data_IF_358898620673
#
_entry.id   IF_358898620673
#
_cell.length_a   1.000
_cell.length_b   1.000
_cell.length_c   1.000
_cell.angle_alpha   90.00
_cell.angle_beta   90.00
_cell.angle_gamma   90.00
#
_symmetry.space_group_name_H-M   'P 1'
#
loop_
_entity.id
_entity.type
_entity.pdbx_description
1 polymer ?
#
# COMPACT_ATOMS: atom_id res chain seq x y z
N UNK A 1 2.23 13.19 3.51
CA UNK A 1 3.10 14.34 4.44
C UNK A 1 3.31 15.46 3.61
N UNK A 2 3.75 16.96 3.43
CA UNK A 2 4.42 17.57 2.96
C UNK A 2 4.64 18.83 3.51
N UNK A 3 5.57 18.92 4.05
CA UNK A 3 6.06 19.75 5.31
C UNK A 3 5.77 19.56 6.67
N UNK A 4 4.75 20.61 7.02
CA UNK A 4 3.50 20.16 8.14
C UNK A 4 2.25 19.37 8.03
N UNK A 5 1.92 19.67 7.04
CA UNK A 5 0.91 18.88 5.79
C UNK A 5 0.91 17.70 6.05
N UNK A 6 0.11 17.06 6.81
CA UNK A 6 -1.01 15.50 7.13
C UNK A 6 -2.08 15.71 7.00
N UNK A 7 -2.33 14.77 5.93
CA UNK A 7 -3.93 14.33 5.78
C UNK A 7 -3.65 12.56 5.58
N UNK A 8 -4.94 12.32 6.88
CA UNK A 8 -5.49 10.77 7.05
C UNK A 8 -6.49 10.40 6.09
N UNK A 9 -6.62 9.43 5.07
CA UNK A 9 -7.71 9.26 4.52
C UNK A 9 -8.12 7.64 4.74
N UNK A 10 -9.51 6.84 5.04
CA UNK A 10 -9.67 5.57 5.46
C UNK A 10 -10.92 5.18 5.04
N UNK A 11 -10.92 4.09 4.50
CA UNK A 11 -12.43 3.64 4.05
C UNK A 11 -12.07 2.17 3.84
N UNK A 12 -13.54 1.37 3.26
CA UNK A 12 -13.36 -0.21 2.97
C UNK A 12 -14.57 -0.62 2.19
N UNK A 13 -14.16 -1.92 1.78
CA UNK A 13 -14.86 -2.89 1.09
C UNK A 13 -15.41 -4.03 1.65
N UNK A 14 -16.90 -4.61 0.76
CA UNK A 14 -17.68 -5.63 1.85
C UNK A 14 -16.78 -7.00 1.43
N UNK A 15 -16.27 -7.08 -0.39
CA UNK A 15 -15.50 -8.23 -0.43
C UNK A 15 -14.20 -7.99 -0.62
N UNK A 16 -13.49 -7.61 0.18
CA UNK A 16 -11.84 -7.39 0.20
C UNK A 16 -11.18 -8.06 0.83
N UNK A 17 -9.63 -8.19 0.19
CA UNK A 17 -8.46 -8.77 0.53
C UNK A 17 -7.37 -8.10 1.33
N UNK A 18 -6.33 -8.63 2.26
CA UNK A 18 -5.54 -7.16 2.66
C UNK A 18 -4.82 -6.61 1.13
N UNK A 19 -4.51 -7.27 -0.13
CA UNK A 19 -3.89 -6.37 -1.19
C UNK A 19 -5.26 -5.71 -1.63
N UNK A 20 -6.12 -6.34 -1.66
CA UNK A 20 -7.38 -5.37 -1.84
C UNK A 20 -7.20 -3.77 -1.01
N UNK A 21 -7.47 -3.94 -0.36
CA UNK A 21 -6.92 -2.66 0.48
C UNK A 21 -5.82 -2.02 0.44
N UNK A 22 -4.62 -2.75 0.85
CA UNK A 22 -3.66 -1.89 0.44
C UNK A 22 -3.49 -1.48 -1.41
N UNK A 23 -3.86 -1.95 -2.01
CA UNK A 23 -4.03 -1.21 -3.14
C UNK A 23 -5.23 0.01 -3.22
N UNK A 24 -6.04 -0.15 -2.96
CA UNK A 24 -6.96 1.04 -2.41
C UNK A 24 -6.32 2.10 -1.66
N UNK A 25 -5.90 1.82 -0.61
CA UNK A 25 -5.58 2.55 0.13
C UNK A 25 -4.08 3.17 -0.87
N UNK A 26 -3.26 2.48 -0.98
CA UNK A 26 -2.34 3.25 -2.04
C UNK A 26 -2.86 3.99 -3.38
N UNK A 27 -4.12 3.76 -4.19
CA UNK A 27 -4.75 4.34 -5.39
C UNK A 27 -5.74 5.60 -4.33
N UNK A 28 -6.02 5.52 -3.24
CA UNK A 28 -6.66 6.88 -2.73
C UNK A 28 -5.96 7.62 -2.53
N UNK A 29 -4.56 7.40 -1.46
CA UNK A 29 -3.66 8.05 -1.19
C UNK A 29 -3.16 8.85 -2.09
N UNK A 30 -3.13 8.42 -3.94
CA UNK A 30 -2.56 9.21 -4.55
C UNK A 30 -3.18 10.01 -5.23
N UNK A 31 -4.24 9.33 -5.83
CA UNK A 31 -6.08 10.24 -5.83
C UNK A 31 -5.98 11.93 -4.89
N UNK A 32 -5.68 11.67 -3.71
CA UNK A 32 -5.44 13.00 -2.98
C UNK A 32 -4.61 14.40 -3.02
N UNK A 33 -3.45 13.75 -3.95
CA UNK A 33 -2.05 13.96 -3.93
C UNK A 33 -2.56 14.98 -5.49
N UNK A 34 -2.55 16.47 -5.08
CA UNK A 34 -2.69 17.56 -6.49
C UNK A 34 -1.79 17.63 -7.77
N UNK A 35 -0.52 17.88 -6.41
CA UNK A 35 0.93 17.99 -7.58
C UNK A 35 1.94 17.04 -7.84
N UNK A 36 1.49 16.93 -8.65
CA UNK A 36 2.25 15.75 -9.72
C UNK A 36 3.40 15.95 -9.98
N UNK A 37 3.83 17.23 -10.10
CA UNK A 37 5.41 17.50 -10.53
C UNK A 37 6.42 17.20 -9.20
N UNK A 38 5.67 16.91 -7.91
CA UNK A 38 6.78 16.71 -6.81
C UNK A 38 7.18 15.27 -6.88
N UNK A 39 8.49 14.73 -6.45
CA UNK A 39 8.92 13.66 -5.69
C UNK A 39 7.81 13.02 -4.54
N UNK A 40 7.02 12.04 -5.07
CA UNK A 40 6.42 11.19 -4.27
C UNK A 40 7.05 9.62 -3.61
N UNK A 41 7.21 9.69 -2.14
CA UNK A 41 7.89 8.12 -1.80
C UNK A 41 6.24 7.11 -1.40
N UNK A 42 5.90 6.54 -1.74
CA UNK A 42 5.11 5.37 -1.36
C UNK A 42 5.61 3.92 -0.53
N UNK A 43 4.96 4.42 1.10
CA UNK A 43 5.81 3.20 1.70
C UNK A 43 4.53 2.69 2.11
N UNK A 44 4.76 1.09 1.91
CA UNK A 44 3.84 -0.27 2.59
C UNK A 44 4.87 -1.68 2.53
N UNK A 45 4.01 -2.67 2.97
CA UNK A 45 4.61 -4.07 3.34
C UNK A 45 4.03 -4.86 2.10
N UNK A 46 3.22 -4.54 1.29
CA UNK A 46 2.57 -5.36 0.13
C UNK A 46 4.12 -5.50 -0.70
N UNK A 47 4.34 -6.85 -0.45
CA UNK A 47 6.03 -7.27 -1.49
C UNK A 47 5.14 -7.61 -2.73
N UNK A 48 3.38 -7.50 -3.30
CA UNK A 48 3.22 -7.95 -4.91
C UNK A 48 2.99 -6.63 -5.46
N UNK A 49 2.28 -5.61 -4.85
CA UNK A 49 2.10 -4.36 -5.05
C UNK A 49 3.76 -3.81 -5.27
N UNK A 50 4.13 -3.30 -4.42
CA UNK A 50 5.51 -2.89 -4.45
C UNK A 50 6.37 -3.60 -5.41
N UNK A 51 6.80 -4.70 -5.46
CA UNK A 51 7.32 -5.20 -6.49
C UNK A 51 6.79 -5.18 -7.88
N UNK A 52 5.55 -5.38 -8.06
CA UNK A 52 4.64 -5.17 -9.24
C UNK A 52 5.26 -4.11 -10.19
N UNK A 53 4.91 -2.79 -9.40
CA UNK A 53 5.23 -1.09 -9.73
C UNK A 53 6.90 -1.41 -10.04
N UNK A 54 7.39 -1.39 -8.98
CA UNK A 54 9.17 -1.23 -9.17
C UNK A 54 9.82 -2.26 -9.93
N UNK A 55 9.59 -3.43 -9.93
CA UNK A 55 9.80 -4.69 -11.13
C UNK A 55 8.91 -4.19 -12.77
N UNK A 56 8.29 -3.24 -12.78
CA UNK A 56 7.41 -2.86 -13.61
C UNK A 56 6.67 -4.18 -14.60
N UNK A 57 6.11 -4.94 -13.44
CA UNK A 57 5.77 -6.41 -14.10
C UNK A 57 4.06 -6.26 -14.95
N UNK A 58 3.74 -4.87 -14.60
CA UNK A 58 2.16 -4.38 -15.27
C UNK A 58 2.57 -3.58 -16.82
N UNK A 59 4.04 -3.93 -17.26
CA UNK A 59 4.36 -4.01 -18.79
C UNK A 59 4.11 -5.22 -19.37
N UNK A 60 4.55 -6.34 -19.01
CA UNK A 60 4.60 -7.79 -19.41
C UNK A 60 3.07 -8.15 -19.31
N UNK A 61 2.30 -7.76 -18.32
CA UNK A 61 0.82 -7.95 -18.19
C UNK A 61 0.09 -7.32 -19.03
N UNK A 62 0.56 -6.02 -19.53
CA UNK A 62 -0.49 -5.40 -20.46
C UNK A 62 -0.18 -5.64 -21.96
N UNK A 63 1.20 -6.33 -22.53
CA UNK A 63 1.80 -6.97 -23.20
C UNK A 63 0.98 -8.20 -23.92
N UNK A 64 0.85 -8.97 -22.93
CA UNK A 64 0.01 -10.62 -22.56
C UNK A 64 -0.85 -10.73 -22.68
N UNK A 65 -2.23 -9.55 -22.39
CA UNK A 65 -3.46 -9.19 -22.20
C UNK A 65 -4.22 -9.76 -20.74
N UNK A 66 -3.14 -8.94 -20.26
CA UNK A 66 -3.52 -9.41 -18.24
C UNK A 66 -3.50 -10.55 -17.92
N UNK A 67 -2.64 -11.43 -18.07
CA UNK A 67 -1.66 -12.92 -17.94
C UNK A 67 -0.42 -13.06 -16.85
N UNK A 68 -0.27 -13.55 -16.32
CA UNK A 68 0.89 -13.81 -15.25
C UNK A 68 1.82 -14.45 -16.39
N UNK A 69 2.81 -14.97 -15.86
CA UNK A 69 3.87 -15.88 -16.46
C UNK A 69 3.15 -17.40 -16.50
N UNK A 70 2.44 -17.68 -15.42
CA UNK A 70 1.94 -19.09 -15.48
C UNK A 70 0.72 -19.11 -16.25
N UNK A 71 0.39 -18.28 -17.00
CA UNK A 71 -0.99 -17.73 -17.88
C UNK A 71 -2.25 -17.86 -17.40
N UNK A 72 -2.46 -17.18 -16.17
CA UNK A 72 -3.40 -17.28 -15.39
C UNK A 72 -3.49 -16.11 -15.53
N UNK A 73 -5.16 -15.29 -15.40
CA UNK A 73 -5.43 -13.75 -15.17
C UNK A 73 -4.81 -13.29 -14.24
N UNK A 74 -4.19 -12.41 -14.26
CA UNK A 74 -3.36 -11.59 -13.05
C UNK A 74 -4.74 -10.85 -11.88
N UNK A 75 -4.36 -11.42 -10.59
CA UNK A 75 -5.44 -10.68 -10.06
C UNK A 75 -5.70 -9.37 -10.04
N UNK A 76 -6.99 -9.18 -9.25
CA UNK A 76 -7.01 -7.42 -9.28
C UNK A 76 -6.79 -6.90 -10.00
N UNK A 77 -6.94 -7.10 -10.88
CA UNK A 77 -6.42 -6.24 -12.60
C UNK A 77 -7.26 -4.83 -12.69
N UNK A 78 -8.84 -5.27 -12.47
CA UNK A 78 -9.27 -3.77 -12.54
C UNK A 78 -8.53 -2.91 -11.41
N UNK A 79 -8.13 -2.83 -10.37
CA UNK A 79 -7.61 -1.82 -9.56
C UNK A 79 -5.67 -1.87 -9.73
N UNK A 80 -5.34 -2.55 -10.58
CA UNK A 80 -4.22 -2.25 -11.38
C UNK A 80 -4.37 -1.27 -12.61
N UNK A 81 -5.04 -1.63 -12.99
CA UNK A 81 -5.59 -0.69 -13.94
C UNK A 81 -5.65 1.23 -13.74
N UNK A 82 -6.31 0.91 -12.50
CA UNK A 82 -6.66 2.09 -11.83
C UNK A 82 -5.43 3.00 -11.10
N UNK A 83 -4.79 1.93 -10.44
CA UNK A 83 -3.62 1.95 -10.18
C UNK A 83 -2.81 2.81 -10.74
N UNK A 84 -3.13 2.22 -11.70
CA UNK A 84 -1.18 2.78 -12.71
C UNK A 84 -1.87 4.08 -13.50
N UNK A 85 -3.43 4.33 -13.56
CA UNK A 85 -3.33 5.21 -13.98
C UNK A 85 -3.27 6.42 -13.07
N UNK A 86 -3.29 6.12 -11.85
CA UNK A 86 -2.75 7.29 -10.79
C UNK A 86 -1.21 7.38 -10.59
N UNK A 87 -0.50 6.18 -10.94
CA UNK A 87 1.17 6.20 -10.77
C UNK A 87 1.33 7.13 -11.82
N UNK A 88 0.88 6.87 -13.23
CA UNK A 88 1.27 7.21 -14.61
C UNK A 88 1.05 8.99 -14.53
N UNK A 89 0.30 9.76 -13.90
CA UNK A 89 -0.08 10.95 -13.62
C UNK A 89 1.33 11.73 -13.42
N UNK A 90 2.15 10.82 -12.14
CA UNK A 90 3.51 11.59 -11.63
C UNK A 90 4.65 11.94 -12.34
N UNK A 91 5.28 12.62 -12.27
CA UNK A 91 7.08 12.84 -12.85
C UNK A 91 7.59 11.78 -12.22
N UNK A 92 7.97 11.94 -10.67
CA UNK A 92 8.96 10.50 -9.82
C UNK A 92 8.00 10.13 -8.96
N UNK A 93 7.71 9.08 -8.73
CA UNK A 93 7.57 7.98 -7.66
C UNK A 93 8.62 6.81 -7.20
N UNK A 94 8.93 7.02 -6.04
CA UNK A 94 9.55 5.82 -5.21
C UNK A 94 8.84 5.02 -4.71
N UNK A 95 9.55 3.57 -4.51
CA UNK A 95 8.43 2.62 -3.40
C UNK A 95 9.45 1.98 -2.47
N UNK A 96 9.41 1.61 -0.83
CA UNK A 96 9.88 1.76 -0.30
C UNK A 96 9.08 0.75 0.37
N UNK A 97 10.12 -1.04 1.02
CA UNK A 97 9.24 -1.65 1.39
C UNK A 97 9.70 -1.57 3.30
N UNK A 98 8.52 -1.34 4.07
CA UNK A 98 9.14 -1.77 5.33
C UNK A 98 8.51 -2.97 6.13
N UNK A 99 8.63 -3.29 6.78
CA UNK A 99 8.74 -4.25 7.61
C UNK A 99 6.91 -4.52 7.91
N UNK A 100 6.55 -5.16 7.23
CA UNK A 100 5.19 -5.49 7.65
C UNK A 100 4.92 -6.30 9.06
N UNK A 101 3.73 -5.89 9.63
CA UNK A 101 3.63 -6.25 11.60
C UNK A 101 4.57 -6.01 12.59
N UNK A 102 5.85 -5.56 11.84
CA UNK A 102 6.86 -4.80 13.35
C UNK A 102 6.44 -4.06 14.02
N UNK A 103 5.98 -4.51 15.49
CA UNK A 103 5.42 -3.15 16.35
C UNK A 103 6.46 -2.70 16.73
N UNK A 104 6.46 -1.34 17.45
CA UNK A 104 7.22 -0.66 18.22
C UNK A 104 7.95 -0.95 19.61
N UNK A 105 7.31 -2.45 19.97
CA UNK A 105 7.56 -2.78 20.64
C UNK A 105 7.97 -4.30 20.59
N UNK A 106 7.92 -4.07 19.40
CA UNK A 106 9.42 -5.61 19.19
C UNK A 106 10.86 -5.28 19.85
N UNK A 107 11.28 -6.87 20.67
CA UNK A 107 12.83 -6.55 21.17
C UNK A 107 14.10 -6.81 19.80
N UNK A 108 13.01 -7.13 18.64
CA UNK A 108 13.89 -6.63 17.78
C UNK A 108 13.98 -5.73 16.10
N UNK A 109 13.19 -4.66 16.74
CA UNK A 109 13.31 -3.22 16.49
C UNK A 109 14.74 -2.60 16.17
N UNK A 110 15.25 -2.91 16.72
CA UNK A 110 16.38 -1.73 16.29
C UNK A 110 17.30 -2.51 14.99
N UNK A 111 17.59 -3.79 15.05
CA UNK A 111 18.12 -4.97 14.11
C UNK A 111 17.05 -4.76 13.20
N UNK A 112 15.93 -4.44 12.96
CA UNK A 112 15.15 -4.16 11.69
C UNK A 112 15.03 -2.53 11.15
N UNK A 113 15.42 -1.81 12.07
CA UNK A 113 15.69 -0.50 11.72
C UNK A 113 17.30 -0.33 11.03
N UNK A 114 18.63 -0.71 11.98
CA UNK A 114 18.85 -1.04 11.33
C UNK A 114 19.39 -1.61 9.62
N UNK A 115 19.01 -2.36 9.77
CA UNK A 115 18.74 -3.43 8.11
C UNK A 115 17.99 -2.43 7.12
N UNK A 116 16.86 -1.86 7.90
CA UNK A 116 16.34 -0.76 6.59
C UNK A 116 16.85 -0.19 6.66
N UNK A 117 17.81 0.36 6.97
CA UNK A 117 18.93 1.99 6.94
C UNK A 117 20.47 1.22 5.91
N UNK A 118 20.22 0.00 5.70
CA UNK A 118 21.23 -0.55 4.93
C UNK A 118 20.28 -0.85 3.79
N UNK A 119 19.21 -1.16 3.58
CA UNK A 119 18.51 -1.70 2.38
C UNK A 119 17.95 -0.09 1.47
N UNK A 120 17.65 0.48 2.26
CA UNK A 120 17.04 1.81 1.70
C UNK A 120 17.54 3.36 2.07
N UNK A 121 16.99 4.44 1.73
CA UNK A 121 18.24 5.53 2.37
C UNK A 121 17.79 5.48 3.76
N UNK A 122 18.73 6.13 4.17
CA UNK A 122 18.56 6.37 5.87
C UNK A 122 17.72 7.47 6.40
N UNK A 123 17.03 6.74 6.90
CA UNK A 123 15.43 7.98 7.92
C UNK A 123 16.14 8.21 9.28
N UNK A 124 15.67 8.60 9.80
CA UNK A 124 15.82 8.79 11.20
C UNK A 124 14.98 8.01 12.00
N UNK A 125 15.11 7.37 13.00
CA UNK A 125 14.44 6.18 14.24
C UNK A 125 13.28 6.63 14.43
N UNK A 126 12.68 8.38 14.22
CA UNK A 126 11.13 8.96 14.42
C UNK A 126 10.63 8.55 13.27
N UNK A 127 11.39 8.96 11.82
CA UNK A 127 10.49 8.80 11.16
C UNK A 127 10.23 7.13 10.64
N UNK A 128 10.77 6.44 10.95
CA UNK A 128 10.64 4.37 11.13
C UNK A 128 9.68 4.62 11.67
N UNK A 129 9.90 4.99 13.20
CA UNK A 129 8.65 4.64 14.17
C UNK A 129 7.14 4.96 13.48
N UNK A 130 7.29 6.21 13.04
CA UNK A 130 6.65 6.70 12.09
C UNK A 130 5.56 6.08 11.59
N UNK A 131 6.27 5.44 10.33
CA UNK A 131 6.01 4.53 9.73
C UNK A 131 5.49 2.55 10.09
N UNK A 132 5.82 2.64 10.80
CA UNK A 132 5.37 1.42 11.30
C UNK A 132 4.18 1.18 11.86
N UNK A 133 4.02 2.52 13.23
CA UNK A 133 2.79 3.30 13.44
C UNK A 133 1.80 3.69 12.57
N UNK A 134 2.31 4.23 11.08
CA UNK A 134 1.03 4.47 10.33
C UNK A 134 0.21 3.05 9.34
N UNK A 135 1.88 2.38 9.60
CA UNK A 135 1.36 0.73 8.47
C UNK A 135 0.25 -0.16 10.00
N UNK A 136 0.51 -0.21 10.84
CA UNK A 136 -0.47 -0.87 11.83
C UNK A 136 -1.93 -0.44 11.81
N UNK A 137 -1.68 1.09 11.82
CA UNK A 137 -3.11 1.95 11.57
C UNK A 137 -3.67 1.17 10.21
N UNK A 138 -2.93 1.03 8.71
CA UNK A 138 -4.03 0.97 7.56
C UNK A 138 -4.21 -0.62 8.05
N UNK A 139 -3.27 -1.56 8.69
CA UNK A 139 -4.14 -2.95 8.67
C UNK A 139 -4.90 -3.38 9.74
N UNK A 140 -5.45 -2.67 10.96
CA UNK A 140 -6.17 -2.05 11.58
C UNK A 140 -7.48 -1.71 11.44
N UNK A 141 -7.08 -0.95 10.60
CA UNK A 141 -8.93 -0.34 10.21
C UNK A 141 -8.71 -0.91 8.50
N UNK A 142 -7.87 -1.83 7.82
CA UNK A 142 -8.65 -2.89 6.89
C UNK A 142 -9.33 -3.77 7.27
N UNK A 143 -8.84 -4.58 8.53
CA UNK A 143 -9.51 -5.63 10.05
C UNK A 143 -10.85 -5.04 9.93
N UNK A 144 -10.57 -4.14 10.76
CA UNK A 144 -12.24 -3.07 11.25
C UNK A 144 -13.16 -3.15 10.47
N UNK A 145 -12.77 -2.51 8.89
CA UNK A 145 -13.94 -2.48 7.83
C UNK A 145 -14.54 -3.63 7.66
N UNK A 146 -13.26 -4.74 7.33
CA UNK A 146 -13.80 -6.17 6.94
C UNK A 146 -15.06 -7.00 8.08
N UNK A 147 -14.59 -6.28 9.33
CA UNK A 147 -15.79 -7.04 10.66
C UNK A 147 -16.74 -6.31 10.17
N UNK A 148 -17.20 -4.50 10.04
CA UNK A 148 -17.76 -3.66 10.14
C UNK A 148 -18.50 -4.74 9.43
N UNK A 149 -18.52 -5.08 7.89
CA UNK A 149 -19.33 -5.31 6.79
C UNK A 149 -19.73 -6.79 6.67
N UNK A 150 -19.17 -7.50 7.59
CA UNK A 150 -19.86 -8.88 7.85
C UNK A 150 -20.97 -8.82 9.06
N UNK A 151 -20.94 -7.73 9.95
CA UNK A 151 -22.04 -7.78 11.10
C UNK A 151 -23.11 -7.24 9.83
N UNK A 152 -23.14 -6.27 9.04
CA UNK A 152 -23.88 -5.49 8.17
C UNK A 152 -24.84 -6.66 7.22
N UNK A 153 -23.94 -7.68 7.08
CA UNK A 153 -24.56 -8.77 6.23
C UNK A 153 -25.62 -9.94 6.94
N UNK A 154 -25.82 -9.82 8.52
CA UNK A 154 -26.41 -10.68 9.03
C UNK A 154 -27.80 -9.97 9.66
N UNK A 155 -28.21 -9.05 8.89
CA UNK A 155 -30.02 -7.98 9.48
C UNK A 155 -30.64 -8.11 8.19
N UNK A 156 -30.78 -9.14 7.61
CA UNK A 156 -32.04 -9.24 7.06
C UNK A 156 -32.61 -10.47 7.28
N UNK A 157 -33.02 -10.51 7.89
CA UNK A 157 -34.36 -11.46 8.43
C UNK A 157 -34.62 -11.16 10.01
N UNK A 158 -35.51 -10.35 9.76
CA UNK A 158 -37.23 -10.88 10.30
C UNK A 158 -37.97 -10.00 9.50
#
# INVERSE_FOLDING_TARGET
LYGVHEKEISGGSRNTTNNIMEMTAMLEGLRAIKRTDLPVVIYGDSAYVLNGLKERWYETWRRNGWKTSAKTPVENRELWEKLLEQVERFDSISYRKIKGHLSTQSPTLEKWYEKYCEEEEEVSLEEFLRLLTNNARVDKLASEFALKLQDDSGSIGE
#
